data_IF_452620024402
#
_entry.id   IF_452620024402
#
_cell.length_a   1.000
_cell.length_b   1.000
_cell.length_c   1.000
_cell.angle_alpha   90.00
_cell.angle_beta   90.00
_cell.angle_gamma   90.00
#
_symmetry.space_group_name_H-M   'P 1'
#
loop_
_entity.id
_entity.type
_entity.pdbx_description
1 polymer ?
#
# COMPACT_ATOMS: atom_id res chain seq x y z
N UNK A 1 -4.44 20.87 -18.45
CA UNK A 1 -4.42 21.71 -16.52
C UNK A 1 -6.18 21.85 -17.06
N UNK A 2 -6.90 20.98 -16.45
CA UNK A 2 -8.56 20.35 -16.56
C UNK A 2 -9.36 22.27 -15.96
N UNK A 3 -9.01 22.47 -15.04
CA UNK A 3 -9.44 23.54 -14.29
C UNK A 3 -8.30 24.53 -13.90
N UNK A 4 -8.89 25.48 -12.81
CA UNK A 4 -7.99 26.48 -11.43
C UNK A 4 -7.66 25.77 -10.39
N UNK A 5 -8.02 24.80 -9.75
CA UNK A 5 -7.34 24.03 -8.57
C UNK A 5 -6.61 23.04 -8.84
N UNK A 6 -6.55 22.37 -10.59
CA UNK A 6 -5.70 21.15 -11.00
C UNK A 6 -4.44 22.18 -10.83
N UNK A 7 -4.28 23.28 -11.56
CA UNK A 7 -3.25 24.39 -11.32
C UNK A 7 -2.82 24.81 -10.07
N UNK A 8 -3.43 25.22 -9.09
CA UNK A 8 -2.88 25.38 -7.70
C UNK A 8 -2.67 23.36 -7.18
N UNK A 9 -3.03 22.97 -7.49
CA UNK A 9 -2.36 21.67 -6.66
C UNK A 9 -1.16 21.14 -7.67
N UNK A 10 -1.05 20.98 -8.59
CA UNK A 10 0.84 21.52 -9.56
C UNK A 10 1.84 22.25 -8.69
N UNK A 11 0.69 23.59 -8.52
CA UNK A 11 1.96 24.91 -7.72
C UNK A 11 2.23 24.01 -6.22
N UNK A 12 1.42 23.27 -6.08
CA UNK A 12 1.99 22.45 -4.16
C UNK A 12 3.10 21.73 -4.55
N UNK A 13 3.13 21.11 -5.45
CA UNK A 13 3.82 19.88 -5.07
C UNK A 13 5.47 20.21 -6.05
N UNK A 14 5.12 21.53 -7.12
CA UNK A 14 6.17 21.96 -7.46
C UNK A 14 7.19 22.84 -6.16
N UNK A 15 6.77 23.41 -5.24
CA UNK A 15 7.05 24.04 -4.20
C UNK A 15 7.17 23.43 -2.87
N UNK A 16 6.66 22.29 -2.80
CA UNK A 16 6.76 21.97 -1.51
C UNK A 16 6.43 19.92 -2.19
N UNK A 17 7.88 19.42 -2.83
CA UNK A 17 7.93 18.08 -3.07
C UNK A 17 7.08 17.24 -2.18
N UNK A 18 6.77 16.25 -2.22
CA UNK A 18 5.84 15.61 -1.23
C UNK A 18 5.85 13.78 -1.82
N UNK A 19 6.22 12.84 -0.72
CA UNK A 19 6.84 12.76 0.53
C UNK A 19 7.91 13.91 0.54
N UNK A 20 8.39 14.32 1.29
CA UNK A 20 9.81 15.39 1.83
C UNK A 20 10.72 14.28 2.11
N UNK A 21 11.77 13.69 0.94
CA UNK A 21 12.82 13.50 0.94
C UNK A 21 14.17 14.06 0.84
N UNK A 22 15.08 13.60 1.10
CA UNK A 22 16.61 13.53 1.39
C UNK A 22 17.60 12.38 0.50
N UNK A 23 17.95 12.99 -0.68
CA UNK A 23 18.56 11.64 -1.26
C UNK A 23 19.93 11.05 -0.75
N UNK A 24 20.27 12.04 0.34
CA UNK A 24 21.28 11.54 1.24
C UNK A 24 20.58 10.44 2.40
N UNK A 25 19.96 9.97 2.88
CA UNK A 25 19.16 9.21 3.35
C UNK A 25 19.17 7.74 2.82
N UNK A 26 19.49 7.77 0.92
CA UNK A 26 19.09 6.54 0.75
C UNK A 26 20.57 5.23 0.69
N UNK A 27 21.16 5.92 1.27
CA UNK A 27 22.81 5.31 1.71
C UNK A 27 22.35 4.42 3.15
N UNK A 28 21.42 4.66 3.85
CA UNK A 28 21.15 4.50 5.27
C UNK A 28 20.21 3.44 5.51
N UNK A 29 19.05 3.76 4.55
CA UNK A 29 17.78 3.12 4.24
C UNK A 29 16.65 2.58 3.53
N UNK A 30 16.74 1.88 2.87
CA UNK A 30 15.29 1.86 1.87
C UNK A 30 13.94 2.33 2.79
N UNK A 31 13.24 3.02 1.94
CA UNK A 31 11.54 3.52 2.11
C UNK A 31 11.33 1.91 1.57
N UNK A 32 10.23 1.78 2.69
CA UNK A 32 9.71 0.48 1.83
C UNK A 32 7.98 0.54 3.05
N UNK A 33 7.03 0.29 1.79
CA UNK A 33 5.68 0.18 2.00
C UNK A 33 4.93 -0.57 0.81
N UNK A 34 3.66 -0.13 1.08
CA UNK A 34 2.84 -1.06 -0.05
C UNK A 34 2.30 0.44 -0.90
N UNK A 35 1.45 -0.07 -2.19
CA UNK A 35 1.55 -1.29 -2.90
C UNK A 35 2.92 -1.52 -3.55
N UNK A 36 3.92 -1.03 -3.72
CA UNK A 36 5.26 -1.00 -4.69
C UNK A 36 6.19 -2.62 -3.99
N UNK A 37 5.98 -2.73 -3.34
CA UNK A 37 6.49 -4.28 -2.64
C UNK A 37 6.80 -5.31 -3.73
N UNK A 38 7.68 -6.01 -4.26
CA UNK A 38 7.56 -6.98 -5.00
C UNK A 38 7.30 -8.10 -4.74
N UNK A 39 7.19 -8.33 -3.35
CA UNK A 39 6.96 -9.58 -3.24
C UNK A 39 5.32 -9.60 -3.02
N UNK A 40 4.75 -8.39 -2.32
CA UNK A 40 3.10 -7.92 -2.78
C UNK A 40 3.07 -8.00 -3.87
N UNK A 41 3.16 -7.82 -4.76
CA UNK A 41 3.62 -7.19 -6.72
C UNK A 41 2.95 -8.86 -6.90
N UNK A 42 3.75 -10.14 -6.84
CA UNK A 42 4.25 -11.23 -6.84
C UNK A 42 2.94 -11.90 -6.47
N UNK A 43 2.59 -11.70 -5.00
CA UNK A 43 1.73 -12.70 -4.35
C UNK A 43 0.32 -12.17 -4.64
N UNK A 44 -0.25 -10.88 -4.41
CA UNK A 44 -1.54 -10.50 -4.84
C UNK A 44 -2.12 -10.06 -6.00
N UNK A 45 -1.46 -9.71 -6.92
CA UNK A 45 -1.29 -9.25 -7.90
C UNK A 45 -1.50 -10.56 -9.21
N UNK A 46 -0.18 -11.37 -9.02
CA UNK A 46 0.33 -12.78 -9.27
C UNK A 46 -0.14 -13.67 -9.30
N UNK A 47 -0.26 -13.86 -7.68
CA UNK A 47 -1.06 -15.25 -6.91
C UNK A 47 0.52 -15.98 -6.84
N UNK A 48 1.30 -15.33 -7.00
CA UNK A 48 3.17 -15.85 -6.92
C UNK A 48 2.85 -17.35 -7.65
N UNK A 49 2.45 -16.75 -9.07
CA UNK A 49 2.53 -18.02 -10.20
C UNK A 49 3.16 -17.21 -11.48
N UNK A 50 3.48 -15.94 -11.25
CA UNK A 50 4.33 -15.25 -12.41
C UNK A 50 5.62 -15.33 -12.09
N UNK A 51 6.52 -16.00 -13.06
CA UNK A 51 7.56 -16.80 -12.88
C UNK A 51 8.78 -15.19 -12.45
N UNK A 52 10.06 -15.50 -11.74
CA UNK A 52 10.88 -14.48 -10.90
C UNK A 52 11.68 -13.90 -12.02
N UNK A 53 12.18 -14.94 -13.11
CA UNK A 53 12.93 -14.94 -14.57
C UNK A 53 12.07 -13.94 -15.49
N UNK A 54 10.80 -14.00 -15.05
CA UNK A 54 10.10 -13.19 -16.11
C UNK A 54 10.21 -11.67 -15.98
N UNK A 55 10.96 -10.72 -16.95
CA UNK A 55 11.33 -9.60 -17.07
C UNK A 55 9.67 -8.37 -16.45
N UNK A 56 9.82 -8.11 -14.93
CA UNK A 56 8.26 -6.98 -15.21
C UNK A 56 8.50 -5.51 -15.15
N UNK A 57 7.67 -5.13 -16.19
CA UNK A 57 7.22 -4.46 -16.59
C UNK A 57 6.56 -3.24 -15.77
N UNK A 58 6.87 -2.17 -15.13
CA UNK A 58 5.89 -1.73 -14.18
C UNK A 58 5.90 -0.07 -14.60
N UNK A 59 5.04 0.27 -14.55
CA UNK A 59 4.70 1.96 -14.20
C UNK A 59 4.36 2.68 -12.82
N UNK A 60 5.14 3.49 -12.37
CA UNK A 60 4.66 4.21 -11.05
C UNK A 60 4.17 5.74 -11.66
N UNK A 61 2.84 5.54 -11.26
CA UNK A 61 2.01 6.42 -12.07
C UNK A 61 1.94 7.69 -10.56
N UNK A 62 2.12 9.10 -10.97
CA UNK A 62 2.55 10.02 -9.66
C UNK A 62 3.60 9.49 -9.01
N UNK A 63 4.80 9.25 -9.69
CA UNK A 63 5.77 8.73 -8.91
C UNK A 63 6.37 9.55 -7.52
N UNK A 64 6.03 10.87 -7.91
CA UNK A 64 6.39 12.01 -6.28
C UNK A 64 7.83 11.68 -6.42
N UNK A 65 8.14 12.32 -5.14
CA UNK A 65 9.75 11.65 -5.03
C UNK A 65 10.49 10.63 -4.64
N UNK A 66 9.77 9.33 -5.25
CA UNK A 66 10.11 8.18 -5.77
C UNK A 66 10.12 7.40 -4.76
N UNK A 67 9.49 7.08 -3.69
CA UNK A 67 9.15 6.11 -3.18
C UNK A 67 8.98 5.06 -3.53
N UNK A 68 8.01 4.90 -3.99
CA UNK A 68 7.65 3.48 -5.26
C UNK A 68 8.76 3.03 -6.43
N UNK A 69 8.67 4.09 -6.66
CA UNK A 69 9.91 3.64 -7.72
C UNK A 69 10.71 3.18 -7.73
N UNK A 70 11.34 3.69 -6.45
CA UNK A 70 13.07 3.78 -5.79
C UNK A 70 13.28 2.08 -4.86
N UNK A 71 12.14 2.00 -4.31
CA UNK A 71 11.81 0.67 -3.64
C UNK A 71 11.81 -0.47 -5.20
N UNK A 72 10.58 -0.21 -5.82
CA UNK A 72 10.22 -1.28 -6.75
C UNK A 72 11.25 -1.58 -7.85
N UNK A 73 12.34 -0.55 -8.22
CA UNK A 73 13.56 -0.78 -9.10
C UNK A 73 14.67 -1.02 -8.09
N UNK A 74 14.58 -1.16 -6.91
CA UNK A 74 15.87 -1.43 -5.89
C UNK A 74 15.75 -3.16 -6.17
N UNK A 75 14.16 -3.41 -5.86
CA UNK A 75 13.87 -5.14 -5.34
C UNK A 75 14.36 -5.61 -6.94
N UNK A 76 13.81 -4.91 -7.88
CA UNK A 76 13.74 -5.62 -9.45
C UNK A 76 15.74 -6.02 -9.74
N UNK A 77 16.06 -4.77 -9.28
CA UNK A 77 17.79 -5.30 -9.88
C UNK A 77 18.34 -5.98 -8.69
N UNK A 78 18.17 -6.25 -7.23
CA UNK A 78 18.71 -6.98 -6.23
C UNK A 78 17.99 -8.49 -6.79
N UNK A 79 16.93 -9.01 -7.40
CA UNK A 79 16.75 -10.25 -7.56
C UNK A 79 17.88 -10.17 -9.28
N UNK A 80 18.49 -9.41 -10.19
CA UNK A 80 19.37 -9.68 -11.06
C UNK A 80 18.47 -9.85 -12.25
N UNK A 81 17.65 -9.49 -12.55
CA UNK A 81 16.21 -9.56 -13.53
C UNK A 81 15.85 -8.39 -14.36
N UNK A 82 16.06 -8.60 -15.79
CA UNK A 82 15.71 -7.42 -16.75
C UNK A 82 14.45 -6.80 -16.62
N UNK A 83 13.61 -6.37 -15.16
CA UNK A 83 12.50 -6.03 -15.05
C UNK A 83 12.87 -4.14 -14.76
N UNK A 84 11.89 -3.35 -15.45
CA UNK A 84 12.53 -1.90 -15.90
C UNK A 84 11.11 -1.33 -15.13
N UNK A 85 11.19 -0.26 -14.25
CA UNK A 85 10.27 1.04 -13.74
C UNK A 85 10.15 2.08 -14.81
N UNK A 86 8.87 2.60 -15.27
CA UNK A 86 8.61 4.05 -15.72
C UNK A 86 8.05 4.92 -14.76
N UNK A 87 8.80 5.96 -14.45
CA UNK A 87 8.52 6.61 -13.58
C UNK A 87 7.27 8.03 -14.28
N UNK A 88 6.65 8.09 -13.54
CA UNK A 88 5.42 8.99 -14.70
C UNK A 88 5.32 10.29 -13.63
N UNK A 89 5.42 11.32 -13.65
CA UNK A 89 4.70 12.39 -12.56
C UNK A 89 5.19 14.21 -13.43
N UNK A 90 4.43 14.78 -12.69
CA UNK A 90 3.81 15.91 -13.52
C UNK A 90 4.83 16.82 -12.85
N UNK A 91 5.37 16.89 -11.34
CA UNK A 91 5.94 17.70 -10.94
C UNK A 91 7.91 17.56 -11.04
N UNK A 92 8.61 18.37 -11.94
CA UNK A 92 9.39 18.33 -12.37
C UNK A 92 10.82 18.56 -10.73
N UNK A 93 10.29 19.12 -9.87
CA UNK A 93 11.07 19.42 -8.31
C UNK A 93 11.02 17.90 -8.17
N UNK A 94 9.42 17.30 -7.54
CA UNK A 94 9.70 15.99 -7.36
C UNK A 94 10.61 14.85 -8.02
N UNK A 95 10.13 15.07 -9.10
CA UNK A 95 11.50 14.21 -10.38
C UNK A 95 12.64 13.87 -10.01
N UNK A 96 13.48 15.29 -10.17
CA UNK A 96 14.58 15.95 -9.91
C UNK A 96 15.29 15.03 -8.26
N UNK A 97 14.24 15.62 -7.20
CA UNK A 97 14.54 14.30 -6.17
C UNK A 97 14.82 12.84 -6.35
N UNK A 98 13.97 12.31 -6.89
CA UNK A 98 13.56 10.96 -7.12
C UNK A 98 14.95 10.54 -8.14
N UNK A 99 15.18 11.02 -9.50
CA UNK A 99 16.66 10.90 -9.90
C UNK A 99 17.99 11.17 -8.94
N UNK A 100 17.87 12.31 -7.96
CA UNK A 100 18.88 11.80 -7.29
C UNK A 100 19.10 10.26 -6.46
N UNK A 101 17.63 10.60 -5.70
CA UNK A 101 17.84 9.02 -5.06
C UNK A 101 18.27 7.71 -5.71
N UNK A 102 17.60 7.94 -6.57
CA UNK A 102 17.79 6.69 -7.99
C UNK A 102 19.52 6.48 -8.02
N UNK A 103 20.16 7.80 -7.93
CA UNK A 103 21.61 7.69 -8.46
C UNK A 103 22.22 7.51 -7.26
N UNK A 104 21.53 7.91 -6.43
CA UNK A 104 22.42 7.30 -4.74
C UNK A 104 22.28 5.95 -4.59
N UNK A 105 21.52 5.01 -5.43
CA UNK A 105 21.46 3.82 -5.29
C UNK A 105 22.14 2.74 -6.68
N UNK A 106 22.41 4.00 -7.46
CA UNK A 106 23.20 3.35 -8.97
C UNK A 106 21.77 2.25 -9.92
N UNK A 107 20.76 2.79 -9.61
CA UNK A 107 19.38 2.72 -10.51
C UNK A 107 19.51 2.60 -11.73
N UNK A 108 19.71 1.94 -12.47
CA UNK A 108 19.79 1.96 -13.79
C UNK A 108 18.91 1.33 -14.52
N UNK A 109 17.41 1.08 -14.08
CA UNK A 109 16.20 0.25 -14.96
C UNK A 109 14.83 1.13 -14.34
N UNK A 110 15.39 2.46 -14.57
CA UNK A 110 14.13 3.66 -14.61
C UNK A 110 13.95 4.16 -15.89
N UNK A 111 13.04 4.11 -16.37
CA UNK A 111 12.47 5.03 -17.32
C UNK A 111 11.91 6.35 -17.05
N UNK A 112 12.09 7.54 -17.16
CA UNK A 112 11.59 8.59 -16.58
C UNK A 112 10.70 9.62 -17.52
N UNK A 113 9.51 9.78 -17.23
CA UNK A 113 8.80 10.38 -17.81
C UNK A 113 7.71 11.67 -17.71
N UNK A 114 8.07 12.74 -17.61
CA UNK A 114 7.20 13.92 -16.99
C UNK A 114 6.06 13.86 -17.57
N UNK A 115 4.48 13.85 -17.14
CA UNK A 115 3.87 14.20 -17.66
C UNK A 115 2.10 13.58 -16.70
N UNK A 116 1.25 14.22 -17.08
CA UNK A 116 -0.15 13.63 -16.52
C UNK A 116 -0.59 12.22 -16.51
N UNK A 117 -1.12 11.76 -15.57
CA UNK A 117 -1.61 10.46 -15.89
C UNK A 117 -2.55 10.24 -17.03
N UNK A 118 -3.39 11.42 -16.99
CA UNK A 118 -4.61 11.46 -17.93
C UNK A 118 -4.19 11.32 -19.29
N UNK A 119 -2.76 11.79 -19.67
CA UNK A 119 -1.84 11.78 -21.10
C UNK A 119 -1.55 10.16 -21.25
N UNK A 120 -1.21 9.19 -20.46
CA UNK A 120 -1.22 7.79 -20.68
C UNK A 120 -1.44 6.84 -21.77
N UNK A 121 -3.02 7.00 -22.62
CA UNK A 121 -3.18 6.81 -23.29
C UNK A 121 -3.11 7.49 -24.88
N UNK A 122 -2.11 8.52 -24.68
CA UNK A 122 -1.37 8.96 -26.23
C UNK A 122 0.16 8.93 -25.99
N UNK A 123 0.99 8.42 -24.73
CA UNK A 123 2.07 8.66 -24.61
C UNK A 123 2.68 7.30 -25.30
N UNK A 124 2.27 6.62 -26.38
CA UNK A 124 2.62 5.48 -26.61
C UNK A 124 3.61 4.92 -25.33
N UNK A 125 3.86 4.94 -24.16
CA UNK A 125 3.69 3.57 -23.25
C UNK A 125 3.49 2.74 -23.05
N UNK A 126 3.58 1.61 -22.31
CA UNK A 126 2.96 0.31 -21.82
C UNK A 126 2.87 -0.32 -23.21
N UNK A 127 2.19 -1.70 -23.23
CA UNK A 127 1.78 -2.28 -21.77
C UNK A 127 2.75 -2.72 -20.89
N UNK A 128 1.87 -2.07 -19.59
CA UNK A 128 2.64 -2.65 -17.62
C UNK A 128 1.81 -3.67 -17.32
N UNK A 129 2.85 -5.02 -17.00
CA UNK A 129 2.42 -5.71 -16.21
C UNK A 129 1.85 -5.44 -14.62
N UNK A 130 2.42 -4.37 -13.99
CA UNK A 130 2.23 -3.55 -13.03
C UNK A 130 2.18 -2.51 -13.01
N UNK A 131 1.02 -1.51 -12.15
CA UNK A 131 0.99 -0.31 -12.34
C UNK A 131 0.83 0.11 -10.58
N UNK A 132 1.68 1.20 -10.01
CA UNK A 132 1.23 1.52 -9.28
C UNK A 132 1.09 2.68 -8.96
N UNK A 133 -0.46 3.49 -8.39
CA UNK A 133 -0.75 5.04 -8.03
C UNK A 133 -1.23 4.89 -7.00
N UNK A 134 -0.23 5.42 -6.26
CA UNK A 134 -0.43 5.60 -4.88
C UNK A 134 -0.20 7.23 -4.59
N UNK A 135 -1.16 8.06 -3.59
CA UNK A 135 -1.68 8.96 -3.44
C UNK A 135 -2.00 10.01 -4.53
N UNK A 136 -2.64 9.53 -5.56
CA UNK A 136 -2.99 10.33 -7.18
C UNK A 136 -4.35 10.39 -7.09
N UNK A 137 -5.41 9.48 -7.51
CA UNK A 137 -6.55 9.21 -7.75
C UNK A 137 -7.42 10.43 -6.93
N UNK A 138 -6.95 10.79 -5.70
CA UNK A 138 -8.06 10.96 -4.92
C UNK A 138 -7.80 12.61 -5.02
N UNK A 139 -6.75 13.20 -5.43
CA UNK A 139 -6.28 14.45 -6.21
C UNK A 139 -6.65 15.16 -7.31
N UNK A 140 -7.86 13.72 -8.18
CA UNK A 140 -8.03 14.10 -9.67
C UNK A 140 -9.57 14.82 -9.34
N UNK A 141 -10.20 15.93 -10.36
CA UNK A 141 -11.11 16.23 -10.42
C UNK A 141 -12.30 15.56 -11.29
N UNK A 142 -11.87 14.47 -11.86
CA UNK A 142 -12.35 12.96 -12.42
C UNK A 142 -11.78 11.52 -11.90
N UNK A 143 -11.47 11.49 -11.01
CA UNK A 143 -10.59 10.18 -10.74
C UNK A 143 -11.30 8.75 -11.61
N UNK A 144 -11.93 8.95 -12.42
CA UNK A 144 -12.90 7.48 -12.71
C UNK A 144 -11.97 7.96 -14.32
N UNK A 145 -11.90 9.04 -14.88
CA UNK A 145 -10.95 9.38 -16.01
C UNK A 145 -9.73 8.86 -15.43
N UNK A 146 -9.21 9.07 -14.68
CA UNK A 146 -7.47 8.86 -14.31
C UNK A 146 -7.95 6.96 -14.12
N UNK A 147 -8.76 6.25 -13.63
CA UNK A 147 -8.52 5.44 -13.88
C UNK A 147 -8.64 4.38 -14.81
N UNK A 148 -9.43 5.15 -15.83
CA UNK A 148 -9.60 4.54 -17.29
C UNK A 148 -7.96 4.76 -17.74
N UNK A 149 -7.67 5.98 -17.75
CA UNK A 149 -6.30 6.05 -18.11
C UNK A 149 -4.98 5.30 -18.02
N UNK A 150 -5.28 4.71 -16.77
CA UNK A 150 -4.28 4.02 -16.10
C UNK A 150 -4.55 2.21 -17.00
N UNK A 151 -5.92 2.14 -16.95
CA UNK A 151 -6.46 0.52 -17.36
C UNK A 151 -6.00 0.62 -18.77
N UNK A 152 -6.08 1.24 -19.44
CA UNK A 152 -5.73 1.56 -21.38
C UNK A 152 -4.36 0.71 -21.25
N UNK A 153 -3.33 1.29 -20.24
CA UNK A 153 -1.56 1.10 -20.58
C UNK A 153 -1.67 -0.57 -19.40
N UNK A 154 -2.73 -1.07 -19.00
CA UNK A 154 -2.35 -2.32 -17.86
C UNK A 154 -2.04 -3.36 -19.29
N UNK A 155 -1.56 -4.27 -19.18
CA UNK A 155 -1.38 -5.36 -19.57
C UNK A 155 -2.50 -6.53 -19.48
N UNK A 156 -2.97 -7.45 -20.39
CA UNK A 156 -3.90 -8.81 -19.76
C UNK A 156 -3.19 -9.74 -19.32
N UNK A 157 -3.76 -9.85 -18.21
CA UNK A 157 -3.34 -10.75 -16.83
C UNK A 157 -2.50 -9.52 -15.72
N UNK A 158 -1.96 -8.21 -16.10
CA UNK A 158 -1.63 -7.34 -14.93
C UNK A 158 -2.83 -6.95 -13.88
N UNK A 159 -2.30 -6.42 -12.76
CA UNK A 159 -2.77 -5.77 -12.06
C UNK A 159 -2.23 -4.34 -11.62
N UNK A 160 -2.97 -3.92 -10.74
CA UNK A 160 -2.85 -2.40 -10.10
C UNK A 160 -2.31 -2.43 -8.71
N UNK A 161 -1.66 -1.35 -7.99
CA UNK A 161 -1.54 -1.18 -6.60
C UNK A 161 -2.14 0.08 -6.51
N UNK A 162 -3.20 0.53 -5.65
CA UNK A 162 -3.83 1.98 -5.48
C UNK A 162 -4.02 2.17 -4.35
N UNK A 163 -3.97 3.03 -3.67
CA UNK A 163 -3.63 4.25 -2.58
C UNK A 163 -4.66 5.37 -2.90
N UNK A 164 -6.10 5.25 -2.18
CA UNK A 164 -6.90 6.67 -1.83
C UNK A 164 -6.72 6.95 -0.42
N UNK A 165 -7.17 8.46 -0.07
CA UNK A 165 -8.02 8.57 1.31
C UNK A 165 -8.96 7.64 1.76
N UNK A 166 -9.22 7.11 2.96
CA UNK A 166 -10.42 6.79 3.63
C UNK A 166 -10.59 7.47 4.57
N UNK A 167 -12.34 8.15 4.75
CA UNK A 167 -12.79 8.96 5.69
C UNK A 167 -12.50 9.16 7.05
N UNK A 168 -13.05 7.26 7.22
CA UNK A 168 -12.94 7.55 8.91
C UNK A 168 -12.09 7.96 10.07
N UNK A 169 -10.45 7.57 9.69
CA UNK A 169 -9.60 7.94 10.39
C UNK A 169 -8.79 9.29 9.87
N UNK A 170 -9.46 9.86 8.94
CA UNK A 170 -8.94 11.22 8.67
C UNK A 170 -10.41 11.62 9.53
N UNK A 171 -11.28 11.35 10.67
CA UNK A 171 -11.73 12.47 11.22
C UNK A 171 -11.53 13.96 11.88
N UNK A 172 -11.67 15.10 11.64
CA UNK A 172 -11.35 16.02 12.27
C UNK A 172 -10.50 16.63 11.03
N UNK A 173 -9.72 15.77 9.95
CA UNK A 173 -9.14 16.83 9.07
C UNK A 173 -9.70 17.47 8.03
N UNK A 174 -11.21 16.84 7.56
CA UNK A 174 -11.49 17.94 6.78
C UNK A 174 -12.48 19.22 7.20
N UNK A 175 -12.74 18.93 8.37
CA UNK A 175 -13.13 20.07 9.76
C UNK A 175 -12.08 21.26 9.48
N UNK A 176 -11.07 21.08 9.85
CA UNK A 176 -9.70 22.06 9.24
C UNK A 176 -9.63 22.32 8.46
N UNK A 177 -9.34 21.88 7.08
CA UNK A 177 -9.20 22.28 6.10
C UNK A 177 -10.86 23.27 5.97
N UNK A 178 -11.78 22.70 5.97
CA UNK A 178 -12.61 24.08 5.50
C UNK A 178 -12.66 25.25 6.24
N UNK A 179 -12.41 25.41 7.53
CA UNK A 179 -11.91 26.20 8.20
C UNK A 179 -10.44 27.03 7.75
N UNK A 180 -9.54 26.47 7.01
CA UNK A 180 -7.93 26.83 5.84
C UNK A 180 -8.65 26.98 5.07
N UNK A 181 -10.06 26.66 3.95
CA UNK A 181 -10.12 27.54 3.12
C UNK A 181 -10.59 29.14 3.35
N UNK A 182 -11.98 29.56 4.49
CA UNK A 182 -11.94 30.49 5.11
C UNK A 182 -10.62 31.37 5.19
N UNK A 183 -10.00 30.93 6.14
CA UNK A 183 -8.96 31.72 6.51
C UNK A 183 -7.87 31.59 5.82
N UNK A 184 -7.16 30.88 4.92
CA UNK A 184 -6.33 31.03 3.70
C UNK A 184 -6.47 30.09 2.56
N UNK A 185 -7.31 31.01 2.02
CA UNK A 185 -7.83 30.83 0.72
C UNK A 185 -6.87 30.39 -0.69
N UNK A 186 -7.22 29.13 -1.44
CA UNK A 186 -6.10 29.02 -2.48
C UNK A 186 -5.40 29.48 -3.36
N UNK A 187 -6.30 30.92 -3.70
CA UNK A 187 -5.25 31.81 -4.13
C UNK A 187 -4.07 32.82 -3.58
N UNK A 188 -4.04 32.46 -2.37
CA UNK A 188 -3.17 32.99 -1.64
C UNK A 188 -1.85 31.59 -2.08
N UNK A 189 -0.45 32.55 -1.47
CA UNK A 189 0.90 31.78 -2.04
C UNK A 189 1.06 30.82 -0.73
N UNK A 190 1.63 29.35 -1.65
CA UNK A 190 2.01 28.73 -0.79
C UNK A 190 2.33 28.34 0.52
N UNK A 191 3.49 29.39 1.54
CA UNK A 191 4.12 30.10 1.73
C UNK A 191 2.55 30.56 2.79
N UNK A 192 2.12 31.65 2.51
CA UNK A 192 1.31 32.51 3.25
C UNK A 192 0.15 31.63 3.91
N UNK A 193 -0.19 30.56 2.76
CA UNK A 193 -1.54 29.70 3.83
C UNK A 193 -0.82 28.86 4.88
N UNK A 194 0.63 28.20 4.32
CA UNK A 194 1.59 27.08 5.54
C UNK A 194 1.50 28.40 7.04
N UNK A 195 1.24 29.61 6.95
CA UNK A 195 2.25 30.62 7.70
C UNK A 195 0.49 30.83 8.65
N UNK A 196 -0.69 30.65 8.10
CA UNK A 196 -2.17 30.62 8.75
C UNK A 196 -2.31 28.80 9.11
N UNK A 197 -2.25 28.14 8.96
CA UNK A 197 -2.21 26.65 8.89
C UNK A 197 -1.79 26.47 10.23
N UNK A 198 -0.29 27.34 10.15
CA UNK A 198 0.22 26.69 11.58
C UNK A 198 -0.41 27.63 12.66
N UNK A 199 -0.98 28.60 12.64
CA UNK A 199 -1.46 29.52 13.53
C UNK A 199 -3.23 28.74 13.96
N UNK A 200 -3.53 28.05 13.30
CA UNK A 200 -4.60 27.57 13.28
C UNK A 200 -4.29 26.15 14.23
N UNK A 201 -3.70 25.96 13.84
CA UNK A 201 -3.24 24.35 14.29
C UNK A 201 -2.76 24.52 15.88
N UNK A 202 -1.92 25.72 15.99
CA UNK A 202 -1.54 26.06 17.80
C UNK A 202 -2.89 26.47 18.31
N UNK A 203 -3.81 27.16 18.11
CA UNK A 203 -5.32 27.79 18.59
C UNK A 203 -5.98 26.67 18.34
N UNK A 204 -5.99 25.76 17.81
CA UNK A 204 -6.77 24.47 17.66
C UNK A 204 -7.94 24.58 18.50
N UNK A 205 -9.84 24.89 18.53
CA UNK A 205 -10.19 24.74 19.68
C UNK A 205 -10.08 23.30 20.70
N UNK A 206 -10.34 23.34 21.47
CA UNK A 206 -10.27 21.72 22.20
C UNK A 206 -11.38 20.58 21.75
N UNK A 207 -12.50 21.07 21.22
CA UNK A 207 -13.59 20.34 20.54
C UNK A 207 -13.31 19.94 19.53
N UNK A 208 -12.36 20.37 18.82
CA UNK A 208 -11.92 19.90 17.48
C UNK A 208 -11.56 18.33 16.95
N UNK A 209 -12.13 17.57 16.49
CA UNK A 209 -11.95 16.25 16.51
C UNK A 209 -10.48 15.75 16.31
N UNK A 210 -9.61 16.78 15.14
CA UNK A 210 -8.51 16.44 14.87
C UNK A 210 -7.87 16.42 16.04
N UNK A 211 -7.71 16.88 17.20
CA UNK A 211 -7.29 16.98 18.79
C UNK A 211 -6.88 15.49 18.91
N UNK A 212 -8.05 14.81 18.49
CA UNK A 212 -8.59 12.84 19.03
C UNK A 212 -7.86 12.57 18.07
N UNK A 213 -7.30 12.79 16.98
CA UNK A 213 -7.09 12.11 15.98
C UNK A 213 -5.70 11.81 16.23
N UNK A 214 -5.07 10.39 16.30
CA UNK A 214 -3.73 9.55 16.22
C UNK A 214 -3.02 9.07 15.41
N UNK A 215 -3.68 9.64 14.23
CA UNK A 215 -3.14 8.92 13.14
C UNK A 215 -2.44 10.04 12.19
N UNK A 216 -2.02 11.51 12.74
CA UNK A 216 -1.29 12.77 11.71
C UNK A 216 -0.08 12.82 12.66
N UNK A 217 0.01 12.72 13.67
CA UNK A 217 1.39 13.18 14.55
C UNK A 217 2.33 13.26 13.65
N UNK A 218 2.60 12.43 12.74
CA UNK A 218 3.55 12.80 11.92
C UNK A 218 3.77 13.95 10.82
N UNK A 219 2.06 14.05 10.23
CA UNK A 219 2.39 15.11 9.52
C UNK A 219 2.36 16.02 9.75
N UNK A 220 1.73 16.22 11.24
CA UNK A 220 2.02 17.74 11.80
C UNK A 220 3.35 18.03 11.77
N UNK A 221 4.55 17.22 12.44
CA UNK A 221 5.43 17.54 12.93
C UNK A 221 6.78 17.01 11.57
N UNK A 222 6.03 16.59 10.45
CA UNK A 222 6.76 16.33 9.27
C UNK A 222 7.44 17.43 8.48
N UNK A 223 6.88 18.69 9.00
CA UNK A 223 7.21 19.82 8.50
C UNK A 223 6.10 20.41 7.41
N UNK A 224 6.50 21.34 6.72
CA UNK A 224 5.70 22.53 5.80
C UNK A 224 4.83 21.55 4.68
N UNK A 225 6.07 20.25 4.48
CA UNK A 225 5.26 19.62 3.22
C UNK A 225 4.19 18.76 3.34
N UNK A 226 4.81 18.12 4.99
CA UNK A 226 3.27 17.37 5.46
C UNK A 226 2.12 17.80 6.09
N UNK A 227 1.99 19.20 6.72
CA UNK A 227 1.27 20.39 6.54
C UNK A 227 0.45 20.88 5.82
N UNK A 228 0.84 21.03 4.61
CA UNK A 228 0.51 20.98 3.41
C UNK A 228 -0.44 20.33 2.82
N UNK A 229 0.51 18.86 2.65
CA UNK A 229 -0.98 18.24 1.84
C UNK A 229 -1.83 17.58 2.89
N UNK A 230 -1.44 17.64 3.87
CA UNK A 230 -2.36 17.03 4.99
C UNK A 230 -3.66 18.10 5.20
N UNK A 231 -3.78 19.44 5.29
CA UNK A 231 -4.40 20.27 5.74
C UNK A 231 -5.07 21.57 4.65
N UNK A 232 -3.92 21.83 3.79
CA UNK A 232 -4.10 22.91 2.87
C UNK A 232 -3.99 22.43 1.16
N UNK A 233 -4.49 20.95 1.00
CA UNK A 233 -4.46 20.33 -0.18
C UNK A 233 -5.64 21.12 -0.94
N UNK A 234 -5.70 21.63 -2.17
CA UNK A 234 -6.91 21.98 -2.31
C UNK A 234 -8.17 21.12 -3.39
N UNK A 235 -7.73 19.83 -3.17
CA UNK A 235 -8.41 18.71 -4.09
C UNK A 235 -8.39 17.24 -3.14
N UNK A 236 -7.60 16.86 -2.21
CA UNK A 236 -8.26 16.08 -1.77
C UNK A 236 -9.38 15.49 -0.94
N UNK A 237 -10.10 14.27 -1.38
CA UNK A 237 -11.34 13.78 -1.07
C UNK A 237 -11.13 12.39 -0.85
N UNK A 238 -11.92 12.11 -0.04
CA UNK A 238 -11.73 10.42 0.91
C UNK A 238 -12.82 9.54 -0.24
N UNK A 239 -12.52 8.28 -0.24
CA UNK A 239 -13.34 7.36 -0.49
C UNK A 239 -13.53 6.04 0.64
N UNK A 240 -14.55 5.68 0.45
CA UNK A 240 -15.40 4.73 1.59
C UNK A 240 -14.83 3.35 0.78
N UNK A 241 -15.11 2.26 1.44
CA UNK A 241 -14.59 1.28 1.11
C UNK A 241 -15.67 0.75 -0.24
N UNK A 242 -17.01 1.02 -0.18
CA UNK A 242 -17.64 1.00 -1.21
C UNK A 242 -17.85 2.28 -2.48
N UNK A 243 -17.44 3.39 -1.73
CA UNK A 243 -16.96 4.06 -2.87
C UNK A 243 -15.89 3.93 -3.77
N UNK A 244 -15.01 3.65 -3.11
CA UNK A 244 -13.57 2.86 -3.98
C UNK A 244 -14.04 1.77 -4.44
N UNK A 245 -14.91 1.00 -4.14
CA UNK A 245 -15.26 -0.20 -4.79
C UNK A 245 -16.04 -0.21 -6.31
N UNK A 246 -16.84 0.88 -6.11
CA UNK A 246 -17.60 1.65 -7.08
C UNK A 246 -16.95 2.01 -8.52
N UNK A 247 -15.63 3.41 -7.70
CA UNK A 247 -14.71 3.55 -8.46
C UNK A 247 -14.20 2.62 -9.51
N UNK A 248 -13.53 1.52 -8.77
CA UNK A 248 -12.89 0.66 -9.74
C UNK A 248 -14.05 0.10 -10.72
N UNK A 249 -14.93 -0.44 -10.84
CA UNK A 249 -15.84 -0.48 -11.43
C UNK A 249 -16.53 -0.17 -12.55
N UNK A 250 -16.41 1.23 -12.17
CA UNK A 250 -16.23 2.41 -13.65
C UNK A 250 -15.18 2.02 -14.80
N UNK A 251 -14.05 1.48 -14.35
CA UNK A 251 -12.95 0.98 -15.63
C UNK A 251 -13.11 -0.71 -15.37
N UNK A 252 -14.18 -1.57 -15.40
CA UNK A 252 -14.00 -2.67 -15.15
C UNK A 252 -13.07 -3.93 -13.94
N UNK A 253 -12.28 -3.03 -13.36
CA UNK A 253 -11.32 -3.46 -12.09
C UNK A 253 -12.30 -3.79 -10.85
N UNK A 254 -11.65 -4.38 -10.10
CA UNK A 254 -11.61 -4.92 -8.62
C UNK A 254 -11.07 -5.35 -7.97
N UNK A 255 -11.45 -5.37 -6.83
CA UNK A 255 -9.92 -5.51 -5.41
C UNK A 255 -9.81 -7.07 -5.89
N UNK A 256 -8.13 -7.40 -5.81
CA UNK A 256 -7.63 -8.42 -5.79
C UNK A 256 -7.43 -8.67 -4.31
N UNK A 257 -6.99 -8.12 -3.32
CA UNK A 257 -6.58 -7.81 -1.99
C UNK A 257 -6.42 -6.49 -1.51
N UNK A 258 -7.21 -5.90 -0.30
CA UNK A 258 -6.93 -4.96 0.48
C UNK A 258 -6.22 -5.63 1.32
N UNK A 259 -4.96 -4.10 1.27
CA UNK A 259 -3.53 -4.69 1.87
C UNK A 259 -3.40 -4.73 3.87
N UNK A 260 -3.16 -5.69 4.20
CA UNK A 260 -3.00 -6.23 5.53
C UNK A 260 -5.17 -6.37 5.27
N UNK A 261 -5.16 -7.59 4.72
CA UNK A 261 -6.73 -7.78 4.54
C UNK A 261 -7.57 -8.48 6.03
N UNK A 262 -7.18 -8.27 7.16
CA UNK A 262 -7.15 -8.47 8.40
C UNK A 262 -8.19 -7.36 8.77
N UNK A 263 -7.42 -6.31 8.21
CA UNK A 263 -8.14 -4.86 8.47
C UNK A 263 -9.73 -4.68 8.19
N UNK A 264 -9.60 -5.79 6.88
CA UNK A 264 -11.22 -5.57 6.53
C UNK A 264 -11.79 -6.84 6.15
N UNK A 265 -11.49 -7.41 7.55
CA UNK A 265 -12.43 -8.73 7.58
C UNK A 265 -13.19 -8.25 9.49
N UNK A 266 -14.55 -8.54 9.05
CA UNK A 266 -15.07 -7.75 10.21
C UNK A 266 -15.44 -8.75 11.18
N UNK A 267 -14.90 -10.29 10.78
CA UNK A 267 -15.09 -11.65 11.63
C UNK A 267 -13.73 -10.92 12.86
N UNK A 268 -12.75 -10.52 12.22
CA UNK A 268 -11.68 -9.72 13.72
C UNK A 268 -12.39 -9.06 14.67
N UNK A 269 -13.18 -8.69 14.18
CA UNK A 269 -14.00 -7.20 15.33
C UNK A 269 -15.46 -7.11 16.01
N UNK A 270 -15.75 -8.68 15.98
CA UNK A 270 -17.23 -9.20 15.85
C UNK A 270 -16.95 -10.36 16.56
N UNK A 271 -17.03 -10.09 18.07
CA UNK A 271 -16.49 -11.33 19.25
C UNK A 271 -18.15 -12.04 19.20
N UNK A 272 -19.31 -11.33 19.08
CA UNK A 272 -20.36 -12.00 18.86
C UNK A 272 -20.61 -13.02 17.94
N UNK A 273 -20.78 -14.42 18.06
CA UNK A 273 -20.92 -15.70 16.97
C UNK A 273 -22.28 -14.74 16.08
N UNK A 274 -23.37 -14.10 16.57
CA UNK A 274 -24.86 -14.07 15.80
C UNK A 274 -24.24 -13.15 14.85
N UNK A 275 -23.48 -11.93 15.22
CA UNK A 275 -22.96 -10.69 14.53
C UNK A 275 -21.93 -11.47 13.20
N UNK A 276 -21.27 -12.40 14.03
CA UNK A 276 -19.98 -12.64 12.50
C UNK A 276 -21.13 -13.39 11.66
N UNK A 277 -21.84 -14.19 11.97
CA UNK A 277 -22.75 -15.34 10.61
C UNK A 277 -23.83 -14.01 10.02
N UNK A 278 -24.03 -13.13 10.25
CA UNK A 278 -24.57 -11.89 9.53
C UNK A 278 -23.69 -11.24 9.03
N UNK A 279 -22.80 -10.79 9.27
CA UNK A 279 -21.26 -10.28 8.32
C UNK A 279 -21.01 -11.17 7.22
N UNK A 280 -20.86 -12.78 7.47
CA UNK A 280 -20.39 -14.10 6.58
C UNK A 280 -21.69 -13.73 5.57
N UNK A 281 -22.71 -13.84 5.72
CA UNK A 281 -23.88 -13.67 4.58
C UNK A 281 -23.64 -12.25 4.19
N UNK A 282 -22.74 -11.16 3.58
CA UNK A 282 -22.67 -10.21 3.28
C UNK A 282 -21.50 -10.52 1.82
N UNK A 283 -21.76 -10.04 1.03
CA UNK A 283 -20.79 -9.94 0.12
C UNK A 283 -19.31 -9.13 0.41
N UNK A 284 -18.44 -9.59 -0.26
CA UNK A 284 -17.35 -8.94 0.36
C UNK A 284 -16.53 -7.78 0.39
N UNK A 285 -17.06 -6.91 -0.81
CA UNK A 285 -17.20 -5.60 -0.50
C UNK A 285 -17.92 -4.75 0.85
N UNK A 286 -18.78 -5.40 0.75
CA UNK A 286 -19.73 -5.19 1.86
C UNK A 286 -19.18 -5.43 3.12
N UNK A 287 -18.85 -6.59 3.42
CA UNK A 287 -17.86 -7.60 4.76
C UNK A 287 -16.48 -6.12 5.12
N UNK A 288 -15.92 -5.60 3.94
CA UNK A 288 -14.65 -4.49 4.22
C UNK A 288 -15.33 -3.26 4.68
N UNK A 289 -16.40 -3.20 4.00
CA UNK A 289 -17.32 -1.57 4.15
C UNK A 289 -17.41 -1.52 5.83
N UNK A 290 -18.35 -2.83 6.54
CA UNK A 290 -18.34 -3.18 7.56
C UNK A 290 -17.49 -3.31 8.89
N UNK A 291 -16.12 -3.52 8.13
CA UNK A 291 -14.71 -3.71 8.94
C UNK A 291 -14.15 -1.88 8.81
N UNK A 292 -14.44 -1.41 7.69
CA UNK A 292 -14.41 0.12 7.53
C UNK A 292 -15.16 1.01 8.95
N UNK A 293 -16.11 0.78 8.88
CA UNK A 293 -17.17 1.49 9.91
C UNK A 293 -17.39 0.67 11.20
N UNK A 294 -17.13 -0.23 11.79
CA UNK A 294 -16.70 -0.91 12.97
C UNK A 294 -15.09 -0.34 13.33
N UNK A 295 -14.07 -0.01 13.00
CA UNK A 295 -13.12 0.33 13.04
C UNK A 295 -12.49 1.86 13.36
N UNK A 296 -13.12 2.60 12.24
CA UNK A 296 -13.46 3.60 12.40
C UNK A 296 -11.85 4.65 12.02
N UNK A 297 -11.29 3.81 12.14
CA UNK A 297 -9.29 4.08 12.38
C UNK A 297 -8.50 4.19 10.94
N UNK A 298 -8.97 3.85 9.99
CA UNK A 298 -8.46 3.79 8.56
C UNK A 298 -8.29 5.19 8.10
N UNK A 299 -6.83 5.70 8.03
CA UNK A 299 -6.67 7.13 7.09
C UNK A 299 -6.91 6.52 5.95
N UNK A 300 -6.09 5.82 5.26
CA UNK A 300 -6.05 5.27 3.36
C UNK A 300 -6.76 3.82 3.21
N UNK A 301 -6.65 3.52 2.09
CA UNK A 301 -7.52 2.52 1.61
C UNK A 301 -6.15 2.08 0.79
N UNK A 302 -5.14 1.25 0.69
CA UNK A 302 -4.08 0.70 -0.04
C UNK A 302 -4.80 -0.82 -0.50
N UNK A 303 -4.95 -1.35 -1.71
CA UNK A 303 -5.63 -2.28 -2.10
C UNK A 303 -4.80 -2.73 -4.00
N UNK A 304 -4.90 -3.81 -4.18
CA UNK A 304 -4.20 -4.57 -5.31
C UNK A 304 -5.39 -4.65 -6.03
N UNK A 305 -5.54 -4.29 -7.20
CA UNK A 305 -6.73 -4.74 -8.06
C UNK A 305 -6.34 -4.99 -9.25
N UNK A 306 -7.25 -6.26 -9.83
CA UNK A 306 -7.04 -6.56 -11.03
C UNK A 306 -8.45 -6.11 -12.34
N UNK A 307 -8.19 -6.51 -12.94
CA UNK A 307 -10.00 -6.60 -14.20
C UNK A 307 -10.79 -7.52 -13.17
N UNK A 308 -12.14 -7.17 -13.21
CA UNK A 308 -13.21 -8.60 -12.92
C UNK A 308 -12.78 -9.22 -13.76
N UNK A 309 -13.52 -9.36 -14.83
CA UNK A 309 -13.06 -10.28 -15.83
C UNK A 309 -11.66 -11.61 -15.35
N UNK A 310 -10.68 -11.14 -15.03
CA UNK A 310 -9.23 -11.81 -14.46
C UNK A 310 -8.89 -11.94 -13.31
N UNK A 311 -9.89 -12.82 -12.47
CA UNK A 311 -9.48 -13.13 -11.28
C UNK A 311 -8.32 -13.67 -10.67
N UNK A 312 -7.54 -12.96 -9.87
CA UNK A 312 -5.90 -13.91 -9.26
C UNK A 312 -6.94 -14.90 -8.72
N UNK A 313 -5.64 -16.19 -9.17
CA UNK A 313 -5.69 -17.60 -9.08
C UNK A 313 -4.58 -17.83 -7.88
N UNK A 314 -4.43 -17.58 -6.20
CA UNK A 314 -3.38 -17.92 -5.36
C UNK A 314 -2.77 -19.67 -5.84
N UNK A 315 -1.09 -19.04 -5.74
CA UNK A 315 -0.46 -20.64 -4.95
C UNK A 315 -0.92 -21.33 -3.98
N UNK A 316 -0.93 -22.74 -4.03
CA UNK A 316 -1.98 -23.63 -2.81
C UNK A 316 -0.44 -23.12 -1.88
N UNK A 317 -0.87 -22.46 -0.36
CA UNK A 317 0.12 -22.33 0.33
C UNK A 317 1.02 -23.71 0.99
N UNK A 318 -0.38 -25.18 1.02
CA UNK A 318 0.36 -26.27 1.60
C UNK A 318 0.25 -27.00 0.32
N UNK A 319 0.62 -26.95 -1.22
CA UNK A 319 1.61 -27.42 -2.09
C UNK A 319 3.08 -27.96 -1.60
N UNK A 320 3.87 -29.05 -2.05
CA UNK A 320 4.56 -29.49 -1.49
C UNK A 320 5.90 -28.64 -2.52
N UNK A 321 5.51 -27.88 -3.62
CA UNK A 321 6.43 -26.97 -4.12
C UNK A 321 6.09 -25.75 -3.95
N UNK A 322 5.32 -25.03 -2.81
CA UNK A 322 4.89 -23.88 -2.53
C UNK A 322 6.62 -23.07 -1.25
N UNK A 323 6.86 -21.89 -1.55
CA UNK A 323 7.81 -21.15 -1.04
C UNK A 323 7.38 -20.52 -0.34
N UNK A 324 7.68 -20.72 1.07
CA UNK A 324 7.48 -19.79 2.21
C UNK A 324 8.38 -18.64 1.80
N UNK A 325 7.80 -17.22 2.32
CA UNK A 325 8.55 -16.06 2.47
C UNK A 325 8.02 -15.20 3.31
N UNK A 326 8.89 -14.53 4.18
CA UNK A 326 9.13 -13.29 4.76
C UNK A 326 8.58 -12.09 3.97
N UNK A 327 7.31 -11.70 4.06
CA UNK A 327 7.19 -10.26 3.57
C UNK A 327 8.59 -9.08 3.08
N UNK A 328 9.00 -9.03 4.88
CA UNK A 328 10.00 -7.60 4.97
C UNK A 328 10.90 -8.29 5.99
N UNK A 329 10.31 -8.67 7.49
CA UNK A 329 10.45 -8.36 8.74
C UNK A 329 11.07 -9.96 8.74
N UNK A 330 12.51 -10.64 8.80
CA UNK A 330 12.80 -11.99 8.97
C UNK A 330 11.92 -12.38 10.11
N UNK A 331 11.74 -13.90 9.62
CA UNK A 331 11.52 -14.57 10.99
C UNK A 331 12.07 -14.45 12.28
N UNK A 332 13.33 -14.42 12.31
CA UNK A 332 14.31 -14.68 13.22
C UNK A 332 13.98 -13.04 14.04
N UNK A 333 13.22 -12.21 13.63
CA UNK A 333 13.26 -10.81 14.16
C UNK A 333 11.78 -11.22 14.86
N UNK A 334 10.90 -11.34 13.90
CA UNK A 334 9.19 -11.49 14.31
C UNK A 334 9.07 -12.24 15.39
N UNK A 335 9.58 -13.56 15.61
CA UNK A 335 9.39 -13.98 17.03
C UNK A 335 9.70 -13.42 18.00
N UNK A 336 10.41 -12.69 18.59
CA UNK A 336 11.09 -11.39 19.50
C UNK A 336 9.82 -10.85 20.29
N UNK A 337 8.90 -10.31 18.60
CA UNK A 337 7.20 -10.25 19.02
C UNK A 337 6.67 -11.05 19.49
N UNK A 338 6.89 -11.99 19.66
CA UNK A 338 5.54 -13.33 19.80
C UNK A 338 5.79 -13.32 21.44
N UNK A 339 4.53 -12.91 22.40
CA UNK A 339 4.29 -12.75 23.54
C UNK A 339 3.92 -14.14 24.21
N UNK A 340 4.63 -14.55 25.60
CA UNK A 340 4.35 -15.76 26.21
C UNK A 340 3.05 -16.90 26.34
N UNK A 341 2.03 -15.81 25.68
CA UNK A 341 0.75 -16.54 25.48
C UNK A 341 0.38 -17.03 23.80
N UNK A 342 1.81 -17.10 23.33
CA UNK A 342 1.17 -17.32 21.46
C UNK A 342 0.56 -16.08 20.88
N UNK A 343 0.79 -15.06 21.48
CA UNK A 343 -0.11 -14.21 20.85
C UNK A 343 1.20 -12.91 20.04
N UNK A 344 0.83 -12.78 18.66
CA UNK A 344 1.72 -11.71 18.04
C UNK A 344 1.18 -10.25 17.84
N UNK A 345 1.31 -9.22 19.15
CA UNK A 345 0.51 -7.72 18.91
C UNK A 345 0.68 -7.04 17.83
N UNK A 346 -0.61 -7.22 16.88
CA UNK A 346 -0.19 -6.33 15.87
C UNK A 346 -0.73 -5.00 15.88
N UNK A 347 -0.35 -3.99 15.17
CA UNK A 347 -0.82 -2.58 15.77
C UNK A 347 -1.55 -1.90 13.65
N UNK A 348 -2.76 -2.16 14.18
CA UNK A 348 -3.12 -1.26 12.91
C UNK A 348 -3.77 0.48 12.97
N UNK A 349 -2.77 1.11 12.81
CA UNK A 349 -3.11 2.69 13.20
C UNK A 349 -3.61 2.99 14.44
N UNK A 350 -3.15 1.96 15.59
CA UNK A 350 -3.68 2.07 16.61
C UNK A 350 -4.85 1.09 17.38
N UNK A 351 -4.97 0.70 16.18
CA UNK A 351 -5.79 -0.42 16.62
C UNK A 351 -5.15 -1.77 17.16
N UNK A 352 -5.55 -2.61 17.96
CA UNK A 352 -5.11 -3.76 18.58
C UNK A 352 -5.37 -5.16 17.56
N UNK A 353 -4.91 -5.70 16.80
CA UNK A 353 -5.21 -6.63 16.33
C UNK A 353 -5.28 -8.32 17.19
N UNK A 354 -6.01 -9.26 16.85
CA UNK A 354 -5.11 -10.27 18.21
C UNK A 354 -4.73 -11.43 16.65
N UNK A 355 -3.53 -11.13 16.88
CA UNK A 355 -3.17 -12.40 15.80
C UNK A 355 -2.71 -13.76 17.34
N UNK A 356 -3.65 -14.88 16.92
CA UNK A 356 -3.01 -16.21 17.63
C UNK A 356 -1.91 -17.18 16.73
N UNK A 357 -1.08 -17.42 17.35
CA UNK A 357 -0.34 -18.78 16.37
C UNK A 357 0.20 -19.68 17.45
N UNK A 358 0.42 -20.90 16.87
CA UNK A 358 0.71 -22.32 17.24
C UNK A 358 1.70 -22.40 17.88
N UNK A 359 2.14 -23.36 18.99
CA UNK A 359 3.34 -23.63 19.53
C UNK A 359 4.61 -23.68 19.05
N UNK A 360 4.38 -24.25 17.67
CA UNK A 360 5.54 -24.98 16.74
C UNK A 360 5.68 -23.30 15.60
N UNK A 361 5.02 -22.39 16.24
CA UNK A 361 5.24 -20.68 15.17
C UNK A 361 6.70 -20.24 15.33
N UNK A 362 7.17 -20.53 16.09
CA UNK A 362 8.78 -19.67 16.56
C UNK A 362 9.65 -20.53 16.08
N UNK A 363 9.37 -22.08 15.80
CA UNK A 363 10.71 -22.44 15.03
C UNK A 363 10.22 -22.76 13.86
N UNK A 364 9.14 -22.18 13.19
CA UNK A 364 8.81 -22.50 11.77
C UNK A 364 9.43 -21.55 11.44
N UNK A 365 9.04 -20.25 11.78
CA UNK A 365 9.26 -19.12 11.32
C UNK A 365 10.83 -18.81 11.15
N UNK A 366 11.58 -19.33 12.41
CA UNK A 366 12.92 -19.28 12.34
C UNK A 366 13.76 -19.76 11.02
N UNK A 367 13.12 -20.64 10.40
CA UNK A 367 13.34 -21.58 9.52
C UNK A 367 13.01 -20.83 7.52
N UNK A 368 11.96 -20.26 8.05
CA UNK A 368 11.45 -19.04 6.77
C UNK A 368 12.92 -18.66 5.95
N UNK A 369 13.64 -19.13 4.56
CA UNK A 369 14.61 -18.55 4.34
C UNK A 369 14.13 -18.12 2.72
N UNK A 370 12.62 -18.50 2.43
CA UNK A 370 12.54 -18.21 1.07
C UNK A 370 13.18 -18.71 0.15
N UNK A 371 13.52 -19.96 0.54
CA UNK A 371 14.51 -20.68 -0.68
C UNK A 371 14.09 -22.26 -1.00
N UNK A 372 13.68 -22.82 0.34
CA UNK A 372 12.85 -24.20 1.22
C UNK A 372 11.68 -24.03 0.87
N UNK A 373 11.00 -25.31 -0.03
CA UNK A 373 9.88 -25.11 -0.27
C UNK A 373 8.62 -25.91 1.01
N UNK A 374 7.88 -25.91 1.09
CA UNK A 374 7.14 -26.47 2.23
C UNK A 374 6.98 -27.85 2.19
N UNK A 375 8.24 -28.96 1.13
CA UNK A 375 8.17 -30.15 0.97
C UNK A 375 9.69 -30.41 1.88
N UNK A 376 10.53 -29.48 1.56
CA UNK A 376 12.09 -29.20 2.15
C UNK A 376 11.80 -29.03 3.75
N UNK A 377 10.81 -28.28 4.11
CA UNK A 377 10.82 -27.62 5.51
C UNK A 377 10.32 -28.81 6.36
N UNK A 378 9.27 -29.47 5.81
CA UNK A 378 8.67 -30.65 6.65
C UNK A 378 10.02 -31.92 6.72
N UNK A 379 10.76 -32.19 5.54
CA UNK A 379 11.88 -32.97 5.78
C UNK A 379 12.72 -32.75 7.05
N UNK A 380 13.15 -31.03 6.95
CA UNK A 380 13.83 -30.16 8.20
C UNK A 380 12.90 -30.68 9.36
N UNK A 381 12.37 -30.35 9.67
CA UNK A 381 11.26 -31.10 10.67
C UNK A 381 11.20 -32.62 11.66
N UNK A 382 11.18 -32.68 10.32
CA UNK A 382 11.23 -34.45 10.65
C UNK A 382 12.74 -35.17 11.02
N UNK A 383 14.02 -34.77 10.20
CA UNK A 383 14.59 -34.96 10.85
C UNK A 383 15.26 -33.97 12.71
N UNK A 384 13.97 -33.33 13.20
CA UNK A 384 14.45 -32.88 14.23
C UNK A 384 13.00 -33.22 15.47
N UNK A 385 12.53 -34.46 14.99
CA UNK A 385 11.67 -34.64 15.73
C UNK A 385 10.17 -34.87 15.96
N UNK A 386 9.80 -33.51 14.58
CA UNK A 386 8.54 -33.02 14.37
C UNK A 386 7.96 -33.81 12.94
N UNK A 387 7.02 -34.65 13.10
CA UNK A 387 6.64 -35.41 12.29
C UNK A 387 5.78 -34.91 10.83
N UNK A 388 5.99 -35.06 9.69
CA UNK A 388 5.65 -34.29 8.40
C UNK A 388 4.21 -33.77 8.81
N UNK A 389 2.74 -34.93 8.90
CA UNK A 389 1.59 -33.91 9.26
C UNK A 389 1.19 -33.14 10.16
N UNK A 390 2.59 -33.07 11.21
CA UNK A 390 2.24 -32.13 12.65
C UNK A 390 2.29 -30.86 11.89
N UNK A 391 3.56 -31.21 11.26
CA UNK A 391 4.55 -29.55 10.63
C UNK A 391 3.36 -29.44 9.74
N UNK A 392 2.45 -29.94 8.79
CA UNK A 392 1.49 -29.22 7.92
C UNK A 392 0.73 -28.78 8.46
N UNK A 393 -0.25 -29.47 9.77
CA UNK A 393 -1.12 -28.65 10.54
C UNK A 393 -0.70 -27.33 11.51
N UNK A 394 0.48 -27.26 11.16
CA UNK A 394 1.27 -26.29 12.19
C UNK A 394 1.53 -25.05 10.95
N UNK A 395 1.68 -25.64 9.63
CA UNK A 395 1.87 -24.51 8.90
C UNK A 395 1.01 -23.93 8.26
N UNK A 396 -0.36 -24.78 8.00
CA UNK A 396 -1.62 -24.41 8.08
C UNK A 396 -2.29 -23.12 8.71
N UNK A 397 -1.97 -23.53 10.15
CA UNK A 397 -2.29 -21.92 11.36
C UNK A 397 -1.66 -21.21 11.00
N UNK A 398 -0.23 -21.47 11.12
CA UNK A 398 0.73 -20.21 10.78
C UNK A 398 0.61 -19.31 9.49
N UNK A 399 0.32 -20.17 8.45
CA UNK A 399 0.29 -19.09 7.23
C UNK A 399 -1.23 -18.46 7.18
N UNK A 400 -2.66 -19.14 7.61
CA UNK A 400 -3.23 -18.73 7.61
C UNK A 400 -3.60 -17.45 8.75
N UNK A 401 -2.83 -17.20 9.66
CA UNK A 401 -2.80 -16.45 11.00
C UNK A 401 -1.90 -15.32 10.41
N UNK A 402 -1.19 -15.55 9.40
CA UNK A 402 0.25 -14.70 9.20
C UNK A 402 0.49 -13.74 7.64
N UNK A 403 -0.52 -14.58 6.80
CA UNK A 403 -0.73 -14.01 5.36
C UNK A 403 -1.65 -13.05 5.26
N UNK A 404 -2.97 -12.67 6.31
CA UNK A 404 -4.08 -11.99 6.45
C UNK A 404 -3.24 -10.62 7.18
N UNK A 405 -2.26 -10.53 7.98
CA UNK A 405 -1.26 -9.58 8.30
C UNK A 405 -0.02 -8.93 7.11
N UNK A 406 0.01 -9.83 6.35
CA UNK A 406 1.06 -9.66 5.41
C UNK A 406 2.26 -10.06 5.62
N UNK A 407 2.51 -10.80 6.50
CA UNK A 407 4.02 -11.63 7.57
C UNK A 407 4.37 -12.56 6.34
N UNK A 408 3.69 -13.42 6.09
CA UNK A 408 4.68 -14.29 5.37
C UNK A 408 3.15 -14.22 3.93
N UNK A 409 4.42 -14.66 2.56
CA UNK A 409 3.65 -14.71 1.23
C UNK A 409 4.14 -16.26 1.03
N UNK A 410 3.74 -16.60 -0.65
CA UNK A 410 4.42 -17.47 -1.10
C UNK A 410 5.27 -16.99 -2.21
N UNK A 411 6.81 -17.36 -2.42
CA UNK A 411 7.42 -17.20 -3.63
C UNK A 411 6.94 -16.86 -4.58
N UNK A 412 7.06 -16.51 -5.82
CA UNK A 412 6.75 -16.48 -7.40
C UNK A 412 7.67 -17.78 -7.56
N UNK A 413 7.47 -18.84 -8.63
CA UNK A 413 8.42 -19.75 -9.02
C UNK A 413 9.54 -18.88 -9.57
N UNK A 414 10.91 -19.91 -9.43
CA UNK A 414 11.81 -19.12 -9.90
C UNK A 414 11.91 -19.08 -11.16
N UNK A 415 11.74 -20.00 -12.35
CA UNK A 415 11.53 -20.20 -13.74
C UNK A 415 12.02 -21.07 -14.30
#
# INVERSE_FOLDING_TARGET
MTDSTDAQLAAQYEAYPYPARDPKEEAKRLIIGSPSHLREIDYWVFGARRPQAQPLQALVAGGGTGDGTIMLATHLSRRGNAGRVTYLDRSLAAMRIARARAEARNLTNIDWVQGSILDLPTLGLGPFDYIDCCGVLHHLPEPAAGLAALEVVLAPGGGMGLMVYAPHGRTGVYMVQDALALLAPPDQTPAARIEVGKRVMRHLPESNWLRFNRNFSDHISGGDAGLYDLLLNPRDRAFTVSDFAALLGTSGMAVAAFMEPMRYNPATWLPDPKLRARAASLSATAQAALAESLTGNMSVHIAYCRRAAEPVTRADPMADTAVPVMREVPGSELVKSILPNGQLPFLFDGLRAPVSLPPQAPAILQAIDGERTVADLAAFFAERGMAADKFRRAWAEVFAALEPVNRVLLAAPKG
#
